data_IF_240224873533
#
_entry.id   IF_240224873533
#
_cell.length_a   1.000
_cell.length_b   1.000
_cell.length_c   1.000
_cell.angle_alpha   90.00
_cell.angle_beta   90.00
_cell.angle_gamma   90.00
#
_symmetry.space_group_name_H-M   'P 1'
#
loop_
_entity.id
_entity.type
_entity.pdbx_description
1 polymer ?
#
# COMPACT_ATOMS: atom_id res chain seq x y z
N UNK A 1 -7.08 -25.43 31.08
CA UNK A 1 -7.49 -23.88 30.81
C UNK A 1 -7.13 -24.01 29.64
N UNK A 2 -8.14 -23.19 28.59
CA UNK A 2 -8.38 -23.30 26.94
C UNK A 2 -7.23 -21.86 26.81
N UNK A 3 -5.92 -21.97 26.08
CA UNK A 3 -5.28 -21.26 25.56
C UNK A 3 -5.77 -20.45 24.62
N UNK A 4 -5.98 -18.83 24.28
CA UNK A 4 -6.14 -17.92 23.84
C UNK A 4 -5.13 -17.85 22.60
N UNK A 5 -5.81 -18.43 21.41
CA UNK A 5 -4.66 -18.20 20.14
C UNK A 5 -4.64 -17.13 19.96
N UNK A 6 -3.26 -16.83 20.07
CA UNK A 6 -2.56 -15.29 19.37
C UNK A 6 -2.78 -14.99 17.84
N UNK A 7 -4.12 -15.07 17.23
CA UNK A 7 -4.75 -15.01 15.68
C UNK A 7 -3.67 -13.77 15.54
N UNK A 8 -2.55 -12.83 16.05
CA UNK A 8 -2.44 -11.89 15.31
C UNK A 8 -0.77 -12.36 14.54
N UNK A 9 -0.34 -13.26 15.27
CA UNK A 9 1.18 -13.52 14.55
C UNK A 9 0.97 -14.44 13.38
N UNK A 10 -0.35 -15.35 12.92
CA UNK A 10 -0.89 -15.99 12.00
C UNK A 10 -1.17 -14.89 11.09
N UNK A 11 -2.17 -14.16 10.86
CA UNK A 11 -2.23 -12.53 10.09
C UNK A 11 -1.04 -11.58 10.00
N UNK A 12 -0.06 -11.65 10.34
CA UNK A 12 0.93 -10.91 9.81
C UNK A 12 2.32 -11.82 9.67
N UNK A 13 2.33 -12.95 9.60
CA UNK A 13 3.01 -14.15 8.50
C UNK A 13 3.07 -13.24 7.26
N UNK A 14 4.90 -13.03 6.76
CA UNK A 14 5.07 -12.06 5.23
C UNK A 14 4.13 -13.29 4.39
N UNK A 15 4.21 -13.21 3.36
CA UNK A 15 4.36 -13.85 2.19
C UNK A 15 5.50 -14.56 2.03
N UNK A 16 5.95 -16.02 1.70
CA UNK A 16 7.36 -17.08 2.02
C UNK A 16 7.15 -17.79 1.00
N UNK A 17 8.80 -17.47 -0.19
CA UNK A 17 8.86 -18.37 -1.36
C UNK A 17 9.59 -19.61 -0.25
N UNK A 18 9.30 -20.97 -0.85
CA UNK A 18 9.78 -21.87 -0.55
C UNK A 18 10.33 -22.92 -1.92
N UNK A 19 9.74 -22.41 -3.14
CA UNK A 19 10.06 -23.25 -4.47
C UNK A 19 10.35 -22.24 -5.58
N UNK A 20 11.68 -22.58 -5.87
CA UNK A 20 12.11 -21.13 -6.61
C UNK A 20 11.58 -21.88 -8.34
N UNK A 21 11.49 -23.41 -8.55
CA UNK A 21 11.39 -23.81 -9.71
C UNK A 21 10.78 -25.54 -9.13
N UNK A 22 10.27 -26.06 -10.03
CA UNK A 22 9.54 -27.18 -9.50
C UNK A 22 10.80 -28.40 -9.26
N UNK A 23 11.76 -28.34 -9.81
CA UNK A 23 12.83 -29.28 -8.40
C UNK A 23 13.63 -28.84 -7.29
N UNK A 24 13.66 -27.45 -7.08
CA UNK A 24 14.05 -26.88 -6.69
C UNK A 24 13.63 -25.76 -5.26
N UNK A 25 13.44 -27.06 -4.13
CA UNK A 25 12.85 -26.38 -2.61
C UNK A 25 13.96 -26.13 -1.90
N UNK A 26 13.77 -24.80 -1.20
CA UNK A 26 14.73 -24.24 0.08
C UNK A 26 14.47 -24.47 1.20
N UNK A 27 15.21 -24.92 1.65
CA UNK A 27 15.22 -25.35 3.16
C UNK A 27 14.77 -23.96 4.11
N UNK A 28 15.40 -22.68 3.38
CA UNK A 28 14.47 -21.56 4.31
C UNK A 28 13.83 -20.91 3.56
N UNK A 29 12.74 -20.33 4.22
CA UNK A 29 11.63 -19.59 3.49
C UNK A 29 12.40 -17.86 3.28
N UNK A 30 12.35 -17.47 2.20
CA UNK A 30 12.59 -16.30 1.47
C UNK A 30 11.66 -15.10 1.73
N UNK A 31 11.43 -14.20 2.44
CA UNK A 31 9.88 -13.07 3.07
C UNK A 31 9.95 -12.06 1.38
N UNK A 32 8.79 -12.39 0.74
CA UNK A 32 8.67 -11.62 -0.74
C UNK A 32 8.98 -10.06 -0.37
N UNK A 33 8.16 -9.53 0.66
CA UNK A 33 8.67 -8.49 1.06
C UNK A 33 9.80 -7.86 1.04
N UNK A 34 10.94 -8.75 2.03
CA UNK A 34 12.15 -8.46 2.33
C UNK A 34 13.13 -8.65 1.42
N UNK A 35 12.76 -9.21 -0.13
CA UNK A 35 13.18 -9.39 -1.35
C UNK A 35 12.94 -8.25 -2.34
N UNK A 36 12.19 -7.30 -2.38
CA UNK A 36 11.70 -6.34 -2.50
C UNK A 36 12.28 -5.09 -2.39
N UNK A 37 12.25 -4.88 -0.68
CA UNK A 37 12.93 -4.05 -0.20
C UNK A 37 14.48 -4.23 -0.57
N UNK A 38 14.71 -5.20 -0.06
CA UNK A 38 16.54 -5.64 -0.87
C UNK A 38 16.92 -4.84 -2.66
N UNK A 39 15.90 -5.40 -3.27
CA UNK A 39 16.19 -5.03 -4.88
C UNK A 39 15.77 -3.58 -4.80
N UNK A 40 15.22 -3.13 -3.92
CA UNK A 40 15.12 -1.21 -4.00
C UNK A 40 16.24 -0.90 -3.76
N UNK A 41 17.06 -0.84 -2.51
CA UNK A 41 17.91 -0.55 -1.90
C UNK A 41 19.43 -1.21 -2.37
N UNK A 42 19.55 -2.20 -3.13
CA UNK A 42 20.31 -2.41 -3.88
C UNK A 42 20.46 -1.73 -5.53
N UNK A 43 19.12 -1.86 -6.01
CA UNK A 43 18.96 -0.90 -7.07
C UNK A 43 19.32 0.57 -6.91
N UNK A 44 19.51 1.43 -5.79
CA UNK A 44 19.48 2.71 -5.31
C UNK A 44 20.97 2.78 -5.14
N UNK A 45 21.86 1.80 -4.58
CA UNK A 45 23.04 1.77 -4.23
C UNK A 45 23.95 1.53 -5.75
N UNK A 46 23.65 0.54 -6.74
CA UNK A 46 23.50 0.46 -8.08
C UNK A 46 23.89 1.77 -8.94
N UNK A 47 23.00 2.80 -8.77
CA UNK A 47 22.73 3.78 -9.26
C UNK A 47 23.49 4.81 -8.74
N UNK A 48 23.95 4.80 -7.57
CA UNK A 48 25.60 5.68 -6.44
C UNK A 48 26.54 4.56 -6.80
N UNK A 49 26.75 3.90 -7.68
CA UNK A 49 28.18 3.19 -7.53
C UNK A 49 29.03 3.29 -7.15
N UNK A 50 29.72 4.75 -8.23
CA UNK A 50 31.06 5.43 -7.70
C UNK A 50 30.98 6.33 -6.59
N UNK A 51 30.30 6.39 -5.80
CA UNK A 51 29.92 6.55 -3.84
C UNK A 51 30.16 5.19 -3.37
N UNK A 52 29.87 4.12 -3.35
CA UNK A 52 30.13 2.73 -2.60
C UNK A 52 31.60 2.52 -3.10
N UNK A 53 31.98 2.65 -4.48
CA UNK A 53 33.05 2.40 -5.00
C UNK A 53 34.43 2.85 -4.27
N UNK A 54 34.41 4.19 -4.37
CA UNK A 54 35.32 4.97 -3.80
C UNK A 54 35.48 4.59 -2.07
N UNK A 55 34.32 4.46 -1.52
CA UNK A 55 34.34 3.93 0.16
C UNK A 55 35.18 2.56 0.13
N UNK A 56 34.59 1.50 -1.00
CA UNK A 56 35.13 0.12 -0.71
C UNK A 56 36.71 0.05 -1.56
N UNK A 57 37.15 0.76 -1.45
CA UNK A 57 39.00 1.24 -1.76
C UNK A 57 39.90 1.38 -1.18
N UNK A 58 39.15 1.92 0.34
CA UNK A 58 39.78 1.55 1.21
C UNK A 58 40.35 0.62 2.05
N UNK A 59 39.43 -0.43 1.95
CA UNK A 59 39.61 -1.92 2.51
C UNK A 59 39.33 -2.87 1.90
N UNK A 60 40.76 -3.94 1.05
CA UNK A 60 40.43 -5.03 0.30
C UNK A 60 39.33 -5.86 0.84
N UNK A 61 38.55 -6.32 0.21
CA UNK A 61 37.10 -7.38 0.13
C UNK A 61 35.95 -6.33 0.83
N UNK A 62 36.15 -5.22 1.42
CA UNK A 62 34.70 -4.22 1.87
C UNK A 62 33.82 -4.23 0.89
N UNK A 63 33.99 -3.92 -0.44
CA UNK A 63 32.74 -3.49 -1.38
C UNK A 63 31.94 -4.72 -1.38
N UNK A 64 31.94 -6.62 -1.45
CA UNK A 64 30.85 -7.11 -1.48
C UNK A 64 30.13 -7.27 -0.55
N UNK A 65 31.14 -7.05 1.10
CA UNK A 65 30.51 -6.84 2.34
C UNK A 65 29.12 -5.58 1.94
N UNK A 66 29.72 -4.22 1.36
CA UNK A 66 29.06 -3.48 1.67
C UNK A 66 27.81 -3.45 0.66
N UNK A 67 27.87 -4.18 -0.66
CA UNK A 67 26.57 -4.41 -0.92
C UNK A 67 25.29 -5.45 -1.15
N UNK A 68 26.22 -6.54 -0.14
CA UNK A 68 25.11 -7.02 0.22
C UNK A 68 25.01 -6.48 1.97
N UNK A 69 25.45 -6.37 2.55
CA UNK A 69 25.02 -6.33 3.61
C UNK A 69 24.19 -4.50 4.13
N UNK A 70 24.74 -3.99 3.03
CA UNK A 70 23.44 -2.75 3.44
C UNK A 70 22.37 -2.78 2.87
N UNK A 71 21.97 -3.42 1.82
CA UNK A 71 20.30 -3.98 1.37
C UNK A 71 20.02 -4.58 2.48
N UNK A 72 21.10 -5.76 2.67
CA UNK A 72 20.37 -6.86 3.89
C UNK A 72 20.39 -6.13 4.91
N UNK A 73 20.82 -5.08 5.50
CA UNK A 73 20.59 -4.49 7.11
C UNK A 73 19.68 -4.19 6.84
N UNK A 74 19.36 -2.80 5.64
CA UNK A 74 18.09 -1.82 5.60
C UNK A 74 16.83 -2.98 5.21
N UNK A 75 16.81 -3.54 4.84
CA UNK A 75 15.43 -4.50 4.33
C UNK A 75 14.99 -5.20 5.86
N UNK A 76 15.94 -5.46 6.73
CA UNK A 76 15.88 -5.80 7.83
C UNK A 76 15.60 -4.85 9.10
N UNK A 77 15.81 -3.72 8.97
CA UNK A 77 15.47 -2.57 9.92
C UNK A 77 13.94 -2.17 8.88
N UNK A 78 13.58 -1.49 8.15
CA UNK A 78 12.50 -1.75 7.41
C UNK A 78 11.35 -2.58 7.72
N UNK A 79 11.89 -3.89 7.99
CA UNK A 79 10.46 -4.70 8.26
C UNK A 79 10.29 -4.29 9.56
N UNK A 80 11.03 -3.87 10.33
CA UNK A 80 10.90 -4.19 12.05
C UNK A 80 10.39 -2.76 12.51
N UNK A 81 10.06 -1.97 11.32
CA UNK A 81 9.25 -1.02 11.79
C UNK A 81 8.07 -1.00 11.40
N UNK A 82 6.97 -0.61 12.01
CA UNK A 82 5.06 -1.10 12.02
C UNK A 82 4.78 0.26 12.49
N UNK A 83 4.87 1.40 11.50
CA UNK A 83 3.65 2.40 11.98
C UNK A 83 2.13 1.71 12.39
N UNK A 84 1.50 2.04 13.78
CA UNK A 84 0.41 1.82 13.87
C UNK A 84 0.19 0.45 13.76
N UNK A 85 1.17 -0.74 13.94
CA UNK A 85 0.86 -1.95 13.96
C UNK A 85 0.83 -2.67 12.26
N UNK A 86 1.27 -1.44 10.94
CA UNK A 86 0.89 -2.16 10.31
C UNK A 86 2.48 -2.16 9.21
N UNK A 87 2.94 -2.87 8.68
CA UNK A 87 4.25 -3.09 8.26
C UNK A 87 4.31 -2.25 7.18
N UNK A 88 5.52 -1.20 7.41
CA UNK A 88 5.67 -0.22 6.60
C UNK A 88 5.11 0.52 5.11
N UNK A 89 6.00 -1.37 4.10
CA UNK A 89 5.79 -1.17 2.90
C UNK A 89 4.16 -0.65 2.62
N UNK A 90 3.33 -1.64 3.01
CA UNK A 90 2.04 -1.01 2.72
C UNK A 90 1.24 -0.03 3.06
N UNK A 91 2.29 0.58 4.60
CA UNK A 91 1.69 2.07 5.04
C UNK A 91 2.14 3.00 4.22
N UNK A 92 3.19 2.92 3.31
CA UNK A 92 3.73 3.97 2.20
C UNK A 92 2.92 3.80 0.99
N UNK A 93 2.27 2.30 0.52
CA UNK A 93 1.41 1.92 -0.58
C UNK A 93 0.36 2.38 -0.25
N UNK A 94 -0.37 2.76 0.61
CA UNK A 94 -2.01 3.54 1.10
C UNK A 94 -1.41 4.60 1.29
N UNK A 95 -0.19 5.29 1.39
CA UNK A 95 0.11 6.46 1.68
C UNK A 95 0.21 7.46 0.55
N UNK A 96 0.57 7.12 -0.83
CA UNK A 96 0.94 6.94 -2.18
C UNK A 96 -0.43 6.89 -2.48
N UNK A 97 -1.50 6.01 -2.59
CA UNK A 97 -2.78 6.03 -3.05
C UNK A 97 -3.87 7.22 -2.62
N UNK A 98 -3.32 7.17 -1.36
CA UNK A 98 -4.14 8.63 -1.27
C UNK A 98 -3.55 9.99 -1.38
N UNK A 99 -2.18 9.85 -1.08
CA UNK A 99 -1.39 11.16 -2.03
C UNK A 99 -1.97 11.55 -3.28
N UNK A 100 -1.87 10.84 -4.48
CA UNK A 100 -2.05 10.59 -5.40
C UNK A 100 -3.70 10.93 -5.62
N UNK A 101 -4.64 10.12 -5.37
CA UNK A 101 -5.77 9.72 -5.39
C UNK A 101 -7.05 10.14 -4.44
N UNK A 102 -6.48 11.36 -3.96
CA UNK A 102 -7.27 12.52 -3.43
C UNK A 102 -6.63 13.65 -2.97
N UNK A 103 -5.28 13.44 -2.67
CA UNK A 103 -4.45 14.93 -2.13
C UNK A 103 -4.08 15.56 -3.34
N UNK A 104 -3.51 15.38 -4.48
CA UNK A 104 -3.24 15.86 -5.79
C UNK A 104 -4.54 16.80 -6.26
N UNK A 105 -5.92 15.52 -6.80
CA UNK A 105 -6.85 16.02 -7.32
C UNK A 105 -7.89 16.53 -6.28
N UNK A 106 -7.18 16.54 -4.91
CA UNK A 106 -8.33 17.64 -3.67
C UNK A 106 -9.78 17.31 -3.55
N UNK A 107 -10.01 16.11 -3.97
CA UNK A 107 -10.85 14.96 -3.89
C UNK A 107 -11.99 15.06 -2.50
N UNK A 108 -12.98 15.50 -2.20
CA UNK A 108 -13.54 15.88 -0.86
C UNK A 108 -14.40 14.74 -0.82
N UNK A 109 -14.91 14.22 0.44
CA UNK A 109 -14.97 13.34 0.73
C UNK A 109 -16.13 13.52 2.05
N UNK A 110 -17.36 13.04 2.26
CA UNK A 110 -18.34 12.56 3.13
C UNK A 110 -19.16 11.47 3.12
N UNK A 111 -18.92 10.86 4.27
CA UNK A 111 -19.56 9.42 4.80
C UNK A 111 -19.50 8.61 3.20
N UNK A 112 -18.04 8.44 3.31
CA UNK A 112 -17.34 7.45 2.44
C UNK A 112 -17.70 7.59 0.62
N UNK A 113 -18.16 9.06 0.20
CA UNK A 113 -19.02 9.65 -0.81
C UNK A 113 -18.16 10.44 -1.25
N UNK A 114 -17.81 10.55 -2.92
CA UNK A 114 -16.84 11.83 -3.20
C UNK A 114 -18.07 12.88 -3.33
N UNK A 115 -18.06 13.93 -2.78
CA UNK A 115 -18.67 15.32 -2.91
C UNK A 115 -18.19 16.33 -3.67
N UNK A 116 -18.87 16.25 -5.00
CA UNK A 116 -18.58 17.30 -6.69
C UNK A 116 -18.42 18.42 -6.27
N UNK A 117 -20.02 18.66 -4.82
CA UNK A 117 -20.18 20.16 -4.91
C UNK A 117 -19.73 20.85 -4.25
N UNK A 118 -18.80 20.56 -2.93
CA UNK A 118 -18.48 21.30 -2.31
C UNK A 118 -17.53 22.39 -1.86
N UNK A 119 -17.12 22.73 -3.57
CA UNK A 119 -16.56 23.56 -4.37
C UNK A 119 -17.47 24.04 -5.17
N UNK A 120 -18.19 24.34 -5.61
CA UNK A 120 -19.22 24.97 -5.88
C UNK A 120 -19.35 26.65 -5.51
N UNK A 121 -19.79 27.68 -6.02
CA UNK A 121 -20.50 28.90 -5.31
C UNK A 121 -21.45 29.12 -5.14
N UNK A 122 -22.12 28.46 -5.94
CA UNK A 122 -23.96 28.23 -6.17
C UNK A 122 -24.18 26.74 -6.48
N UNK A 123 -25.16 26.34 -5.33
CA UNK A 123 -25.33 24.81 -5.58
C UNK A 123 -26.74 25.30 -5.49
N UNK A 124 -27.19 24.52 -7.34
CA UNK A 124 -28.83 25.17 -7.08
C UNK A 124 -29.51 23.95 -7.07
N UNK A 125 -30.82 23.76 -6.47
CA UNK A 125 -31.62 22.47 -6.00
C UNK A 125 -32.93 22.68 -7.44
N UNK A 126 -32.84 21.88 -8.16
CA UNK A 126 -34.47 21.61 -9.07
C UNK A 126 -35.19 20.63 -7.85
N UNK A 127 -36.30 21.11 -7.31
CA UNK A 127 -37.55 21.06 -6.88
C UNK A 127 -38.07 19.53 -7.42
N UNK A 128 -37.76 18.18 -6.69
CA UNK A 128 -38.37 17.27 -7.51
C UNK A 128 -39.52 17.19 -6.85
N UNK A 129 -41.23 16.75 -7.41
CA UNK A 129 -42.36 16.85 -7.13
C UNK A 129 -42.19 15.33 -6.43
N UNK A 130 -42.36 14.85 -5.68
CA UNK A 130 -42.32 13.46 -5.10
C UNK A 130 -44.17 12.64 -4.86
N UNK A 131 -44.57 12.17 -5.96
CA UNK A 131 -45.34 11.81 -6.08
C UNK A 131 -45.74 10.48 -4.89
N UNK A 132 -46.04 11.43 -3.65
CA UNK A 132 -46.47 10.23 -2.95
C UNK A 132 -47.91 9.20 -3.22
N UNK A 133 -48.33 7.75 -3.16
CA UNK A 133 -48.88 7.52 -3.35
C UNK A 133 -50.24 7.27 -2.69
N UNK A 134 -51.18 8.02 -2.44
CA UNK A 134 -51.86 7.65 -1.59
C UNK A 134 -52.71 6.72 -2.02
N UNK A 135 -53.58 5.53 -1.25
CA UNK A 135 -54.02 4.28 -1.53
C UNK A 135 -55.21 4.66 -2.88
N UNK A 136 -55.71 3.69 -3.31
CA UNK A 136 -56.29 3.75 -4.19
C UNK A 136 -56.27 4.33 -5.80
N UNK A 137 -56.10 3.00 -6.59
CA UNK A 137 -55.52 3.09 -8.21
C UNK A 137 -56.49 4.31 -9.07
N UNK A 138 -55.66 4.98 -9.91
CA UNK A 138 -56.02 5.16 -11.35
C UNK A 138 -54.28 5.87 -11.71
N UNK A 139 -54.15 5.59 -12.48
CA UNK A 139 -52.97 6.23 -13.10
C UNK A 139 -53.54 6.84 -14.73
N UNK A 140 -53.59 8.33 -14.94
CA UNK A 140 -53.29 9.16 -15.58
C UNK A 140 -52.26 9.68 -15.93
N UNK A 141 -51.56 9.12 -17.80
CA UNK A 141 -50.74 9.77 -18.20
C UNK A 141 -50.37 11.02 -18.42
N UNK A 142 -49.05 11.91 -17.98
CA UNK A 142 -48.83 12.14 -19.38
C UNK A 142 -47.32 12.67 -19.65
N UNK A 143 -46.38 12.71 -20.38
CA UNK A 143 -44.94 13.04 -20.60
C UNK A 143 -44.57 14.67 -19.97
N UNK A 144 -43.33 14.73 -19.90
CA UNK A 144 -42.54 16.32 -20.67
C UNK A 144 -41.15 16.32 -20.03
N UNK A 145 -40.28 16.17 -21.29
CA UNK A 145 -39.13 16.57 -21.10
C UNK A 145 -37.80 16.62 -20.36
#
# INVERSE_FOLDING_TARGET
MKEAYNYKKVFEEPYVIYQITRNVIIPFGIPVTKSIIFLIVFGIMALCWKFFFALGKAIPGMIPVLYVGIPYGISTLVMRIKPNGKKLPYFLWDLWMYYTGIFLPKKKYAGDQEVLYLDQKEIRFTPVTIKTKEKEGKYATEDTV
#
